data_IF_577693952975
#
_entry.id   IF_577693952975
#
_cell.length_a   1.000
_cell.length_b   1.000
_cell.length_c   1.000
_cell.angle_alpha   90.00
_cell.angle_beta   90.00
_cell.angle_gamma   90.00
#
_symmetry.space_group_name_H-M   'P 1'
#
loop_
_entity.id
_entity.type
_entity.pdbx_description
1 polymer ?
#
# COMPACT_ATOMS: atom_id res chain seq x y z
N UNK A 1 -8.41 -3.65 -17.31
CA UNK A 1 -7.20 -3.70 -17.39
C UNK A 1 -6.06 -2.34 -17.93
N UNK A 2 -6.62 -1.38 -18.96
CA UNK A 2 -6.57 -0.31 -19.55
C UNK A 2 -5.94 0.84 -18.59
N UNK A 3 -7.04 1.01 -17.46
CA UNK A 3 -6.89 1.94 -16.41
C UNK A 3 -5.74 1.81 -16.05
N UNK A 4 -5.43 0.41 -14.99
CA UNK A 4 -4.50 -0.11 -13.99
C UNK A 4 -3.23 0.10 -14.64
N UNK A 5 -2.90 -0.28 -16.08
CA UNK A 5 -1.89 -0.35 -16.82
C UNK A 5 -1.23 0.91 -17.08
N UNK A 6 -2.26 2.31 -17.08
CA UNK A 6 -1.96 3.75 -17.33
C UNK A 6 -1.49 3.75 -15.42
N UNK A 7 -1.72 3.40 -14.76
CA UNK A 7 -1.41 3.46 -13.27
C UNK A 7 0.19 2.53 -13.02
N UNK A 8 0.80 1.91 -14.15
CA UNK A 8 2.08 0.70 -13.75
C UNK A 8 1.77 0.08 -13.20
N UNK A 9 1.03 -0.69 -13.24
CA UNK A 9 0.69 -1.71 -12.67
C UNK A 9 1.46 -3.22 -13.12
N UNK A 10 2.04 -3.01 -14.29
CA UNK A 10 3.00 -4.28 -14.90
C UNK A 10 4.45 -3.66 -14.27
N UNK A 11 4.83 -2.80 -14.13
CA UNK A 11 5.95 -1.98 -13.80
C UNK A 11 6.08 -2.64 -12.29
N UNK A 12 4.82 -2.15 -11.70
CA UNK A 12 4.46 -2.27 -10.19
C UNK A 12 5.26 -3.71 -9.85
N UNK A 13 3.95 -4.99 -10.63
CA UNK A 13 4.20 -6.21 -10.27
C UNK A 13 5.76 -6.66 -10.52
N UNK A 14 6.43 -6.16 -11.50
CA UNK A 14 8.21 -6.38 -11.63
C UNK A 14 9.15 -6.21 -10.91
N UNK A 15 9.04 -4.76 -9.86
CA UNK A 15 9.37 -4.48 -9.06
C UNK A 15 9.36 -5.65 -7.83
N UNK A 16 7.81 -5.73 -7.82
CA UNK A 16 7.29 -7.02 -6.27
C UNK A 16 6.66 -7.88 -6.88
N UNK A 17 7.65 -9.31 -7.06
CA UNK A 17 7.62 -10.22 -7.60
C UNK A 17 6.61 -10.92 -6.78
N UNK A 18 6.55 -11.08 -5.31
CA UNK A 18 5.85 -11.64 -4.31
C UNK A 18 4.42 -10.83 -3.90
N UNK A 19 3.99 -9.69 -5.01
CA UNK A 19 2.67 -8.92 -4.93
C UNK A 19 2.01 -9.85 -6.01
N UNK A 20 1.10 -10.03 -5.87
CA UNK A 20 0.07 -10.57 -6.88
C UNK A 20 -1.47 -9.77 -6.90
N UNK A 21 -2.14 -10.16 -8.23
CA UNK A 21 -3.57 -9.27 -8.50
C UNK A 21 -4.44 -10.76 -7.87
N UNK A 22 -5.17 -10.25 -6.56
CA UNK A 22 -6.06 -11.37 -6.51
C UNK A 22 -7.44 -10.34 -6.86
N UNK A 23 -8.01 -9.43 -7.56
CA UNK A 23 -9.27 -9.06 -8.41
C UNK A 23 -8.98 -7.94 -8.85
N UNK A 24 -9.03 -8.07 -10.21
CA UNK A 24 -8.86 -6.62 -11.20
C UNK A 24 -10.42 -6.89 -11.63
N UNK A 25 -11.27 -5.97 -11.78
CA UNK A 25 -12.56 -5.56 -12.25
C UNK A 25 -12.41 -3.88 -12.45
N UNK A 26 -13.50 -3.62 -12.92
CA UNK A 26 -14.14 -2.32 -13.17
C UNK A 26 -14.35 -1.08 -11.78
N UNK A 27 -14.21 -1.97 -10.87
CA UNK A 27 -14.55 -0.78 -10.04
C UNK A 27 -13.42 -0.62 -8.90
N UNK A 28 -12.83 -1.91 -9.18
CA UNK A 28 -11.00 -2.11 -7.94
C UNK A 28 -9.98 -3.05 -8.65
N UNK A 29 -9.00 -2.62 -8.23
CA UNK A 29 -7.98 -3.14 -8.38
C UNK A 29 -7.37 -4.05 -6.61
N UNK A 30 -7.15 -5.14 -6.60
CA UNK A 30 -6.69 -5.80 -5.30
C UNK A 30 -5.42 -6.16 -5.25
N UNK A 31 -4.37 -6.03 -4.93
CA UNK A 31 -2.86 -6.64 -4.83
C UNK A 31 -2.89 -7.24 -3.42
N UNK A 32 -2.28 -8.26 -3.67
CA UNK A 32 -2.00 -9.23 -2.14
C UNK A 32 -0.73 -9.79 -2.16
N UNK A 33 0.39 -9.74 -1.78
CA UNK A 33 1.55 -10.66 -1.47
C UNK A 33 2.65 -10.35 0.05
N UNK A 34 3.44 -10.96 -0.29
CA UNK A 34 4.15 -10.75 0.41
C UNK A 34 5.36 -9.19 0.55
N UNK A 35 5.31 -8.59 1.96
CA UNK A 35 6.54 -7.16 1.51
C UNK A 35 7.21 -6.94 3.23
N UNK A 36 8.59 -7.14 2.33
CA UNK A 36 9.46 -7.00 3.39
C UNK A 36 10.04 -5.84 3.61
N UNK A 37 9.65 -5.76 5.27
CA UNK A 37 10.20 -4.24 5.76
C UNK A 37 11.65 -4.47 6.48
N UNK A 38 12.72 -3.59 5.79
CA UNK A 38 13.60 -3.56 6.27
C UNK A 38 13.84 -1.78 6.86
N UNK A 39 13.76 -1.16 7.97
CA UNK A 39 13.94 -0.15 8.32
C UNK A 39 14.60 -0.07 9.83
N UNK A 40 15.47 1.46 10.08
CA UNK A 40 16.15 1.70 10.87
C UNK A 40 15.85 2.90 11.89
N UNK A 41 14.90 2.48 12.73
CA UNK A 41 14.00 3.32 13.90
C UNK A 41 15.54 4.13 14.50
N UNK A 42 14.90 5.49 15.00
CA UNK A 42 15.79 6.64 15.58
C UNK A 42 16.27 5.35 16.89
N UNK A 43 17.37 5.38 17.14
CA UNK A 43 18.37 4.57 18.61
C UNK A 43 18.64 3.37 18.07
N UNK A 44 18.99 2.79 16.58
CA UNK A 44 19.74 2.00 16.07
C UNK A 44 18.71 0.80 16.62
N UNK A 45 17.75 0.33 16.52
CA UNK A 45 16.82 -0.34 16.51
C UNK A 45 16.43 -0.75 14.99
N UNK A 46 17.14 -2.28 14.50
CA UNK A 46 16.34 -2.28 13.28
C UNK A 46 15.07 -3.10 13.55
N UNK A 47 13.85 -2.75 12.31
CA UNK A 47 12.93 -3.81 12.01
C UNK A 47 13.32 -4.90 10.62
N UNK A 48 13.57 -5.86 10.40
CA UNK A 48 13.65 -6.54 9.64
C UNK A 48 12.76 -7.60 9.58
N UNK A 49 11.68 -7.71 8.34
CA UNK A 49 10.63 -8.70 8.70
C UNK A 49 9.78 -8.50 7.19
N UNK A 50 9.29 -9.70 7.05
CA UNK A 50 8.28 -9.49 6.04
C UNK A 50 7.21 -9.78 6.72
N UNK A 51 6.30 -8.80 5.87
CA UNK A 51 4.69 -8.95 6.65
C UNK A 51 3.49 -9.29 4.70
N UNK A 52 2.62 -10.02 5.42
CA UNK A 52 1.62 -10.07 3.97
C UNK A 52 0.80 -8.69 3.77
N UNK A 53 0.52 -8.29 2.78
CA UNK A 53 -0.09 -6.83 2.73
C UNK A 53 -1.24 -7.43 1.50
N UNK A 54 -2.48 -6.59 1.71
CA UNK A 54 -3.40 -6.50 1.01
C UNK A 54 -3.72 -4.61 0.19
N UNK A 55 -3.44 -4.73 -0.66
CA UNK A 55 -3.81 -3.27 -1.08
C UNK A 55 -5.19 -3.12 -2.15
N UNK A 56 -5.94 -2.60 -1.89
CA UNK A 56 -7.28 -2.43 -2.39
C UNK A 56 -7.26 -0.55 -3.00
N UNK A 57 -7.33 -1.16 -4.28
CA UNK A 57 -7.37 0.26 -5.18
C UNK A 57 -8.48 0.72 -5.88
N UNK A 58 -9.60 1.44 -5.35
CA UNK A 58 -10.02 1.94 -5.83
C UNK A 58 -9.88 2.80 -7.49
N UNK A 59 -11.18 2.37 -8.53
CA UNK A 59 -11.11 2.99 -10.29
C UNK A 59 -10.67 4.16 -9.96
N UNK A 60 -11.54 4.96 -8.80
CA UNK A 60 -11.21 6.72 -8.70
C UNK A 60 -9.82 6.88 -8.24
N UNK A 61 -8.94 6.50 -7.93
CA UNK A 61 -7.47 6.32 -7.70
C UNK A 61 -6.71 7.53 -9.39
N UNK A 62 -6.55 8.78 -8.74
CA UNK A 62 -5.45 9.35 -6.89
C UNK A 62 -7.41 10.09 -6.59
N UNK A 63 -8.21 9.96 -7.22
CA UNK A 63 -9.25 10.64 -6.13
C UNK A 63 -9.73 10.31 -5.13
N UNK A 64 -9.33 9.31 -4.58
CA UNK A 64 -9.77 8.39 -3.50
C UNK A 64 -8.20 7.17 -3.78
N UNK A 65 -7.54 7.46 -2.18
CA UNK A 65 -6.68 6.62 -1.75
C UNK A 65 -6.35 5.25 -1.97
N UNK A 66 -5.30 4.27 -2.43
CA UNK A 66 -5.95 2.51 -1.52
C UNK A 66 -5.99 2.49 -0.54
N UNK A 67 -6.21 1.60 0.22
CA UNK A 67 -6.06 1.21 1.26
C UNK A 67 -5.73 0.16 1.46
N UNK A 68 -4.63 -0.17 2.24
CA UNK A 68 -3.56 -1.14 2.89
C UNK A 68 -4.15 -1.89 4.26
N UNK A 69 -4.56 -3.21 3.96
CA UNK A 69 -4.83 -4.34 4.99
C UNK A 69 -3.12 -5.44 5.23
N UNK A 70 -3.29 -5.22 6.92
CA UNK A 70 -2.58 -6.53 6.85
C UNK A 70 -3.61 -7.85 7.47
N UNK A 71 -3.05 -8.83 6.75
CA UNK A 71 -3.70 -9.90 6.44
C UNK A 71 -3.26 -10.83 7.57
N UNK A 72 -2.19 -10.40 8.32
CA UNK A 72 -1.90 -11.69 9.14
C UNK A 72 -2.40 -11.00 10.88
N UNK A 73 -3.04 -10.03 10.58
CA UNK A 73 -3.87 -9.19 12.13
C UNK A 73 -2.38 -9.29 12.95
N UNK A 74 -1.09 -9.10 12.36
CA UNK A 74 -0.03 -9.03 13.25
C UNK A 74 -0.29 -7.31 13.99
N UNK A 75 -0.77 -6.62 13.53
CA UNK A 75 -0.49 -5.26 14.53
C UNK A 75 -2.38 -5.50 15.00
N UNK A 76 -2.03 -4.59 16.28
CA UNK A 76 -2.93 -4.71 16.83
C UNK A 76 -4.52 -3.47 16.60
N UNK A 77 -5.59 -3.88 16.20
CA UNK A 77 -6.71 -3.01 15.63
C UNK A 77 -7.18 -1.66 16.47
N UNK A 78 -6.03 -0.97 16.36
CA UNK A 78 -6.44 0.32 17.61
C UNK A 78 -5.55 1.75 16.76
N UNK A 79 -5.36 2.88 17.05
CA UNK A 79 -5.39 3.93 16.80
C UNK A 79 -3.60 4.24 17.38
N UNK A 80 -3.50 3.70 18.45
CA UNK A 80 -2.26 3.57 18.76
C UNK A 80 -1.01 2.81 17.78
N UNK A 81 -1.34 1.76 17.05
CA UNK A 81 -0.85 0.88 16.23
C UNK A 81 -0.91 1.32 14.26
N UNK A 82 -1.53 2.69 14.39
CA UNK A 82 -2.43 3.22 13.07
C UNK A 82 -3.17 2.28 12.51
N UNK A 83 -3.76 1.44 13.08
CA UNK A 83 -4.67 0.07 12.42
C UNK A 83 -6.35 0.29 12.41
N UNK A 84 -6.89 0.70 12.08
CA UNK A 84 -8.49 0.25 11.95
C UNK A 84 -9.08 -0.98 12.47
N UNK A 85 -9.99 -1.15 12.61
CA UNK A 85 -11.15 -1.98 13.35
C UNK A 85 -10.85 -3.29 12.50
N UNK A 86 -11.08 -2.82 11.04
CA UNK A 86 -11.25 -3.53 9.84
C UNK A 86 -9.63 -4.26 9.41
N UNK A 87 -9.04 -3.99 10.14
CA UNK A 87 -7.25 -4.14 10.09
C UNK A 87 -6.52 -3.51 8.90
N UNK A 88 -7.11 -2.75 8.09
CA UNK A 88 -6.76 -1.25 7.37
C UNK A 88 -5.71 -0.57 8.32
N UNK A 89 -4.40 -0.27 7.33
CA UNK A 89 -3.68 0.94 7.96
C UNK A 89 -4.07 2.61 7.89
N UNK A 90 -4.58 3.24 8.94
CA UNK A 90 -3.78 4.73 8.85
C UNK A 90 -2.70 5.15 8.65
N UNK A 91 -2.46 5.21 7.29
CA UNK A 91 -1.28 5.91 6.97
C UNK A 91 -1.18 7.47 6.65
N UNK A 92 -1.97 7.88 7.49
CA UNK A 92 -1.70 9.77 7.54
C UNK A 92 -2.86 10.36 6.83
N UNK A 93 -3.07 11.18 7.26
CA UNK A 93 -4.32 12.55 6.10
C UNK A 93 -4.02 12.53 5.04
N UNK A 94 -5.28 12.03 4.15
CA UNK A 94 -5.36 12.51 2.71
C UNK A 94 -4.77 13.39 1.91
N UNK A 95 -4.64 14.86 2.89
CA UNK A 95 -4.55 15.69 2.03
C UNK A 95 -2.87 15.75 1.57
N UNK A 96 -2.36 14.94 2.64
CA UNK A 96 -0.63 15.28 2.90
C UNK A 96 -0.36 13.98 1.66
N UNK A 97 -1.03 12.86 1.77
CA UNK A 97 -0.78 11.76 0.82
C UNK A 97 -0.55 12.14 -0.49
N UNK A 98 -2.13 13.11 -1.03
CA UNK A 98 -1.75 13.37 -2.16
C UNK A 98 -0.79 14.60 -2.82
N UNK A 99 -0.49 15.33 -1.47
CA UNK A 99 0.71 16.58 -1.94
C UNK A 99 1.73 15.41 -2.32
N UNK A 100 2.24 14.88 -1.79
CA UNK A 100 3.69 13.89 -1.54
C UNK A 100 3.10 13.31 -2.82
N UNK A 101 2.01 12.73 -3.27
CA UNK A 101 2.17 12.10 -4.58
C UNK A 101 1.91 12.69 -5.87
N UNK A 102 1.65 14.26 -5.65
CA UNK A 102 0.95 14.99 -6.58
C UNK A 102 2.02 15.17 -8.12
N UNK A 103 3.01 14.81 -8.01
CA UNK A 103 3.86 14.97 -9.52
C UNK A 103 4.08 13.15 -10.25
N UNK A 104 3.27 12.56 -9.11
CA UNK A 104 3.26 10.84 -9.54
C UNK A 104 2.54 9.91 -8.65
N UNK A 105 1.25 9.44 -9.24
CA UNK A 105 0.12 8.52 -9.12
C UNK A 105 0.30 7.24 -9.62
N UNK A 106 1.73 7.03 -9.88
CA UNK A 106 1.83 5.64 -9.94
C UNK A 106 1.49 4.35 -8.64
N UNK A 107 1.23 3.10 -8.75
CA UNK A 107 0.90 2.31 -8.03
C UNK A 107 2.65 2.24 -7.14
N UNK A 108 3.37 1.97 -7.76
CA UNK A 108 5.20 2.27 -7.39
C UNK A 108 5.24 3.38 -6.26
N UNK A 109 4.67 4.70 -7.17
CA UNK A 109 4.89 5.86 -6.15
C UNK A 109 3.89 5.82 -4.42
N UNK A 110 2.41 5.25 -5.36
CA UNK A 110 2.10 4.98 -3.94
C UNK A 110 2.57 4.01 -2.84
N UNK A 111 3.08 3.09 -3.29
CA UNK A 111 3.83 2.26 -2.30
C UNK A 111 4.98 1.89 -1.54
N UNK A 112 5.65 3.08 -2.29
CA UNK A 112 7.11 3.32 -2.28
C UNK A 112 7.18 5.09 -1.13
N UNK A 113 6.74 5.55 -1.60
CA UNK A 113 5.87 6.62 -0.69
C UNK A 113 5.51 6.97 -0.06
N UNK A 114 4.11 6.01 0.77
CA UNK A 114 3.24 5.92 1.65
C UNK A 114 3.63 4.96 2.23
N UNK A 115 3.50 3.80 1.58
CA UNK A 115 3.87 2.05 2.35
C UNK A 115 4.88 2.00 2.92
N UNK A 116 6.46 1.87 2.18
CA UNK A 116 7.59 2.11 2.61
C UNK A 116 8.38 3.25 3.11
N UNK A 117 7.65 4.40 2.58
CA UNK A 117 8.60 5.76 3.14
C UNK A 117 8.64 6.32 4.78
#
# INVERSE_FOLDING_TARGET
MRHWDALGLEDFLAVHPLIRILEINDERLVLAGEYHLKAKLAGSQIVDRTYRLKLVCPRDYPGKLPIVIDEEQYFPRNQEYHTYGDGSFCLGSELKIKSLLRDDHSLSAFFEEIVDG
#
